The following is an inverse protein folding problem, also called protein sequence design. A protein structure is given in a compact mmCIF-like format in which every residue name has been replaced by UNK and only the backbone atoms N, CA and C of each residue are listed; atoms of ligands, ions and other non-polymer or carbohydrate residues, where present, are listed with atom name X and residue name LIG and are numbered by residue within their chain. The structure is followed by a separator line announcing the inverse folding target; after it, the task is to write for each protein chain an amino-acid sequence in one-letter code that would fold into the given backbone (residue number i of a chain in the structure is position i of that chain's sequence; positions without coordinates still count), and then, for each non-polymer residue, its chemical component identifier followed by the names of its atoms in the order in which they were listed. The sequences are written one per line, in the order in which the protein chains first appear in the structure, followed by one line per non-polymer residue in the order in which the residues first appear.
data_IF_564140568829
#
_entry.id   IF_564140568829
#
_cell.length_a   1.000
_cell.length_b   1.000
_cell.length_c   1.000
_cell.angle_alpha   90.00
_cell.angle_beta   90.00
_cell.angle_gamma   90.00
#
_symmetry.space_group_name_H-M   'P 1'
#
loop_
_entity.id
_entity.type
_entity.pdbx_description
1 polymer ?
#
# COMPACT_ATOMS: atom_id res chain seq x y z
N UNK A 1 29.41 17.16 43.98
CA UNK A 1 29.52 16.18 43.29
C UNK A 1 28.33 15.21 42.15
N UNK A 2 28.62 16.18 41.00
CA UNK A 2 28.16 15.88 39.75
C UNK A 2 27.92 14.68 39.26
N UNK A 3 27.08 13.80 39.76
CA UNK A 3 26.91 12.65 38.87
C UNK A 3 26.18 13.21 37.24
N UNK A 4 27.03 12.90 36.04
CA UNK A 4 26.59 12.60 34.89
C UNK A 4 25.86 11.36 34.64
N UNK A 5 24.22 11.03 34.49
CA UNK A 5 23.65 9.94 33.63
C UNK A 5 23.53 10.30 32.24
N UNK A 6 24.51 9.76 31.72
CA UNK A 6 24.09 10.20 30.21
C UNK A 6 22.93 8.82 29.58
N UNK A 7 22.05 9.85 28.76
CA UNK A 7 21.00 9.29 28.53
C UNK A 7 21.88 9.22 27.16
N UNK A 8 21.92 7.58 26.47
CA UNK A 8 22.31 7.25 25.55
C UNK A 8 21.08 7.02 24.62
N UNK A 9 20.78 8.02 23.43
CA UNK A 9 20.32 8.30 22.26
C UNK A 9 20.66 6.86 21.63
N UNK A 10 20.06 5.74 21.43
CA UNK A 10 19.96 4.68 19.91
C UNK A 10 19.92 5.74 18.81
N UNK A 11 20.34 6.32 17.98
CA UNK A 11 20.68 6.16 16.95
C UNK A 11 19.81 4.85 15.79
N UNK A 12 18.86 4.51 15.69
CA UNK A 12 18.45 3.58 14.60
C UNK A 12 18.94 4.10 13.82
N UNK A 13 19.98 2.99 13.27
CA UNK A 13 20.92 2.82 11.56
C UNK A 13 19.43 2.63 11.05
N UNK A 14 18.80 3.50 10.12
CA UNK A 14 18.75 2.96 8.74
C UNK A 14 19.70 2.48 8.30
N UNK A 15 19.21 0.79 7.77
CA UNK A 15 20.03 0.45 7.30
C UNK A 15 19.64 0.45 5.40
N UNK A 16 20.54 1.18 4.88
CA UNK A 16 20.19 1.05 3.39
C UNK A 16 20.57 -0.14 3.47
N UNK A 17 19.93 -0.69 2.50
CA UNK A 17 20.14 -1.43 1.20
C UNK A 17 20.89 -1.20 0.24
N UNK A 18 22.23 -1.25 0.24
CA UNK A 18 22.95 -1.03 -0.72
C UNK A 18 23.18 -2.05 -1.56
N UNK A 19 22.16 -2.38 -2.59
CA UNK A 19 22.11 -3.00 -3.59
C UNK A 19 23.52 -3.04 -4.32
N UNK A 20 24.51 -3.62 -4.19
CA UNK A 20 25.60 -4.02 -4.67
C UNK A 20 25.63 -4.50 -6.21
N UNK A 21 25.67 -2.95 -6.97
CA UNK A 21 26.04 -3.21 -8.40
C UNK A 21 27.27 -3.93 -8.58
N UNK A 22 26.84 -5.21 -8.70
CA UNK A 22 28.17 -6.23 -9.19
C UNK A 22 28.30 -5.72 -10.95
N UNK A 23 29.35 -5.10 -10.78
CA UNK A 23 29.98 -4.54 -12.29
C UNK A 23 31.03 -5.99 -12.49
N UNK A 24 30.75 -6.48 -13.23
CA UNK A 24 31.47 -8.06 -13.82
C UNK A 24 32.24 -7.17 -15.00
N UNK A 25 33.30 -6.75 -14.55
CA UNK A 25 34.27 -6.07 -15.63
C UNK A 25 34.67 -7.28 -16.29
N UNK A 26 34.34 -8.13 -17.37
CA UNK A 26 34.64 -8.93 -18.39
C UNK A 26 36.21 -8.53 -18.97
N UNK A 27 37.07 -9.21 -19.28
CA UNK A 27 37.82 -8.39 -20.10
C UNK A 27 37.83 -8.48 -21.61
N UNK A 28 38.42 -7.54 -22.21
CA UNK A 28 38.30 -7.40 -23.72
C UNK A 28 38.90 -8.14 -24.54
N UNK A 29 38.03 -9.05 -25.16
CA UNK A 29 38.58 -9.78 -26.47
C UNK A 29 37.25 -9.63 -27.84
N UNK A 30 37.89 -8.97 -28.85
CA UNK A 30 37.23 -9.10 -30.20
C UNK A 30 36.36 -9.52 -30.22
N UNK A 31 35.13 -8.39 -30.67
CA UNK A 31 33.68 -8.52 -31.57
C UNK A 31 32.74 -8.81 -30.60
N UNK A 32 31.97 -7.78 -30.64
CA UNK A 32 31.04 -7.56 -29.65
C UNK A 32 29.96 -7.28 -29.87
N UNK A 33 29.33 -7.81 -30.53
CA UNK A 33 27.96 -7.43 -30.29
C UNK A 33 27.29 -7.37 -28.71
N UNK A 34 27.37 -6.08 -28.23
CA UNK A 34 26.26 -6.00 -27.04
C UNK A 34 25.14 -6.31 -27.07
N UNK A 35 24.87 -7.68 -26.63
CA UNK A 35 23.39 -7.80 -26.33
C UNK A 35 23.13 -7.01 -25.09
N UNK A 36 22.16 -6.46 -25.42
CA UNK A 36 21.54 -5.99 -24.47
C UNK A 36 20.66 -6.67 -23.73
N UNK A 37 21.21 -7.40 -22.54
CA UNK A 37 20.18 -8.36 -21.82
C UNK A 37 18.99 -7.37 -20.93
N UNK A 38 18.10 -7.19 -21.98
CA UNK A 38 17.13 -6.29 -21.83
C UNK A 38 16.62 -7.55 -20.17
N UNK A 39 16.77 -6.56 -19.15
CA UNK A 39 16.20 -7.50 -17.82
C UNK A 39 14.85 -7.94 -17.47
N UNK A 40 14.61 -9.21 -17.89
CA UNK A 40 13.19 -9.51 -17.98
C UNK A 40 12.66 -9.13 -16.92
N UNK A 41 11.79 -7.86 -17.13
CA UNK A 41 11.02 -7.44 -15.92
C UNK A 41 9.57 -8.73 -15.69
N UNK A 42 9.60 -9.36 -14.54
CA UNK A 42 9.03 -10.41 -14.13
C UNK A 42 7.49 -9.80 -14.03
N UNK A 43 6.76 -10.33 -14.70
CA UNK A 43 5.39 -10.01 -15.18
C UNK A 43 4.94 -10.79 -14.49
N UNK A 44 4.35 -10.66 -13.10
CA UNK A 44 2.84 -11.47 -12.53
C UNK A 44 1.21 -11.60 -12.93
N UNK A 45 1.07 -12.73 -13.12
CA UNK A 45 -0.80 -13.62 -13.37
C UNK A 45 -1.06 -12.77 -12.41
N UNK A 46 -2.64 -12.75 -12.73
CA UNK A 46 -3.90 -12.21 -11.71
C UNK A 46 -3.62 -13.27 -10.76
N UNK A 47 -3.52 -14.50 -10.88
CA UNK A 47 -3.51 -15.75 -9.67
C UNK A 47 -2.58 -15.13 -8.54
N UNK A 48 -0.77 -15.03 -9.34
CA UNK A 48 0.33 -14.52 -8.35
C UNK A 48 0.03 -13.41 -7.66
N UNK A 49 -0.17 -12.38 -7.98
CA UNK A 49 -0.85 -11.06 -7.46
C UNK A 49 -1.75 -11.21 -6.80
N UNK A 50 -3.14 -11.75 -7.17
CA UNK A 50 -3.81 -11.78 -5.85
C UNK A 50 -3.37 -12.88 -4.55
N UNK A 51 -3.04 -13.83 -4.93
CA UNK A 51 -1.97 -14.96 -3.59
C UNK A 51 -1.07 -14.15 -2.34
N UNK A 52 -0.11 -13.21 -3.53
CA UNK A 52 0.88 -12.03 -2.47
C UNK A 52 0.13 -11.33 -1.98
N UNK A 53 -1.23 -10.07 -2.64
CA UNK A 53 -1.64 -9.49 -1.66
C UNK A 53 -2.91 -10.10 -1.35
N UNK A 54 -3.33 -11.30 -1.12
CA UNK A 54 -4.42 -11.91 0.18
C UNK A 54 -5.84 -11.33 -0.87
N UNK A 55 -5.92 -10.72 -1.91
CA UNK A 55 -7.51 -10.34 -2.43
C UNK A 55 -7.87 -11.36 -3.22
N UNK A 56 -9.08 -11.23 -3.77
CA UNK A 56 -9.73 -11.86 -4.82
C UNK A 56 -9.50 -11.40 -6.09
N UNK A 57 -9.53 -12.45 -7.02
CA UNK A 57 -9.72 -11.63 -8.52
C UNK A 57 -10.65 -10.71 -8.81
N UNK A 58 -12.29 -10.59 -7.84
CA UNK A 58 -12.81 -10.01 -8.14
C UNK A 58 -12.76 -8.29 -7.72
N UNK A 59 -11.58 -8.46 -6.82
CA UNK A 59 -11.16 -7.29 -6.14
C UNK A 59 -10.31 -6.74 -7.11
N UNK A 60 -9.04 -6.53 -7.59
CA UNK A 60 -8.36 -6.55 -7.86
C UNK A 60 -9.17 -6.44 -9.87
N UNK A 61 -10.11 -7.09 -10.43
CA UNK A 61 -10.51 -6.33 -11.66
C UNK A 61 -11.81 -6.11 -10.99
N UNK A 62 -12.45 -5.39 -10.08
CA UNK A 62 -12.90 -3.54 -9.80
C UNK A 62 -11.45 -2.70 -9.58
N UNK A 63 -10.43 -3.22 -9.06
CA UNK A 63 -9.45 -1.91 -8.96
C UNK A 63 -9.30 -1.62 -10.06
N UNK A 64 -9.02 -2.39 -11.36
CA UNK A 64 -8.85 -2.56 -12.48
C UNK A 64 -9.84 -1.15 -13.42
N UNK A 65 -11.44 -2.07 -13.16
CA UNK A 65 -12.71 -1.05 -13.54
C UNK A 65 -12.51 0.51 -13.02
N UNK A 66 -12.17 0.70 -12.11
CA UNK A 66 -12.38 1.71 -11.46
C UNK A 66 -11.12 3.10 -11.75
N UNK A 67 -10.13 2.52 -12.29
CA UNK A 67 -8.85 2.82 -12.44
C UNK A 67 -7.81 2.69 -11.30
N UNK A 68 -8.11 2.47 -10.29
CA UNK A 68 -6.91 2.48 -9.04
C UNK A 68 -6.06 1.26 -9.36
N UNK A 69 -6.22 0.45 -10.22
CA UNK A 69 -4.84 -0.53 -10.03
C UNK A 69 -4.91 -0.98 -11.73
N UNK A 70 -4.07 -0.53 -12.39
CA UNK A 70 -4.02 -1.18 -14.45
C UNK A 70 -3.45 -2.18 -14.22
N UNK A 71 -3.23 -3.15 -15.44
CA UNK A 71 -2.38 -4.09 -15.99
C UNK A 71 -1.33 -3.61 -16.26
N UNK A 72 0.25 -3.83 -16.29
CA UNK A 72 0.89 -3.33 -16.92
C UNK A 72 1.01 -3.92 -18.48
N UNK A 73 0.15 -5.12 -19.24
CA UNK A 73 0.16 -4.97 -20.54
C UNK A 73 -0.99 -6.45 -20.37
N UNK A 74 -1.72 -6.31 -21.53
CA UNK A 74 -2.90 -7.53 -21.71
C UNK A 74 -2.68 -8.46 -23.01
N UNK A 75 -2.26 -9.96 -22.67
CA UNK A 75 -1.33 -10.69 -23.67
C UNK A 75 -2.78 -11.48 -23.58
N UNK A 76 -2.86 -12.09 -25.07
CA UNK A 76 -3.33 -12.97 -26.05
C UNK A 76 -4.76 -12.21 -26.53
N UNK A 77 -5.59 -13.37 -27.10
CA UNK A 77 -7.30 -12.76 -27.53
C UNK A 77 -8.10 -12.79 -26.39
N UNK A 78 -7.60 -13.39 -25.23
CA UNK A 78 -8.80 -13.29 -23.90
C UNK A 78 -8.08 -11.80 -23.36
N UNK A 79 -7.01 -10.96 -23.56
CA UNK A 79 -6.71 -9.92 -23.12
C UNK A 79 -6.49 -10.26 -21.55
N UNK A 80 -5.78 -11.44 -21.35
CA UNK A 80 -4.91 -11.49 -19.94
C UNK A 80 -4.16 -10.54 -19.29
N UNK A 81 -4.73 -10.64 -18.13
CA UNK A 81 -4.26 -9.13 -17.76
C UNK A 81 -2.52 -9.87 -16.82
N UNK A 82 -1.39 -8.76 -16.62
CA UNK A 82 -0.47 -8.98 -16.26
C UNK A 82 0.36 -7.51 -15.11
N UNK A 83 0.94 -8.35 -14.85
CA UNK A 83 1.04 -6.88 -13.84
C UNK A 83 2.36 -6.80 -13.17
N UNK A 84 2.83 -6.08 -13.17
CA UNK A 84 4.87 -5.77 -12.57
C UNK A 84 4.93 -5.97 -10.92
N UNK A 85 5.99 -5.56 -10.23
CA UNK A 85 6.03 -5.57 -8.91
C UNK A 85 5.77 -4.18 -8.63
N UNK A 86 5.73 -3.44 -9.71
CA UNK A 86 5.24 -1.61 -8.67
C UNK A 86 3.98 -1.56 -8.54
N UNK A 87 3.03 -2.66 -9.75
CA UNK A 87 1.74 -2.86 -9.21
C UNK A 87 1.37 -3.63 -7.89
N UNK A 88 2.37 -4.27 -7.33
CA UNK A 88 2.28 -5.05 -5.81
C UNK A 88 2.65 -4.30 -5.05
N UNK A 89 3.75 -3.41 -4.81
CA UNK A 89 3.90 -1.81 -4.01
C UNK A 89 2.71 -0.93 -3.78
N UNK A 90 1.96 -0.71 -5.10
CA UNK A 90 0.33 0.14 -5.39
C UNK A 90 -0.37 -0.51 -4.86
N UNK A 91 -0.65 -1.73 -4.81
CA UNK A 91 -1.78 -2.60 -4.11
C UNK A 91 -0.99 -2.79 -2.38
N UNK A 92 -0.15 -2.65 -2.08
CA UNK A 92 0.35 -2.54 -0.37
C UNK A 92 -0.15 -1.53 0.14
N UNK A 93 0.05 -0.31 -0.57
CA UNK A 93 -0.37 1.23 -0.59
C UNK A 93 -1.81 1.24 -0.16
N UNK A 94 -2.51 0.65 -1.19
CA UNK A 94 -4.16 0.60 -1.36
C UNK A 94 -4.68 -0.39 0.01
N UNK A 95 -3.95 -0.83 0.50
CA UNK A 95 -4.81 -2.06 1.63
C UNK A 95 -4.16 -1.30 2.79
N UNK A 96 -3.50 -1.03 3.04
CA UNK A 96 -2.76 0.43 3.93
C UNK A 96 -3.87 1.62 3.80
N UNK A 97 -3.61 1.89 2.92
CA UNK A 97 -5.09 3.57 2.95
C UNK A 97 -6.74 2.98 3.28
N UNK A 98 -6.75 1.62 3.12
CA UNK A 98 -8.11 0.81 3.62
C UNK A 98 -8.46 0.57 4.75
N UNK A 99 -7.40 0.00 5.29
CA UNK A 99 -7.54 -0.07 6.69
C UNK A 99 -7.10 0.94 7.83
N UNK A 100 -6.51 2.11 7.09
CA UNK A 100 -6.55 2.74 7.63
C UNK A 100 -8.26 4.22 7.82
N UNK A 101 -9.11 3.47 6.92
CA UNK A 101 -10.36 3.74 6.86
C UNK A 101 -10.70 4.77 6.07
N UNK A 102 -9.80 4.72 4.74
CA UNK A 102 -9.85 5.51 3.83
C UNK A 102 -10.96 4.83 2.86
N UNK A 103 -11.97 5.50 1.93
CA UNK A 103 -12.88 5.38 0.67
C UNK A 103 -11.97 4.93 -0.26
N UNK A 104 -12.23 4.32 -0.97
CA UNK A 104 -11.35 3.77 -2.20
C UNK A 104 -11.14 5.20 -3.09
N UNK A 105 -12.42 6.20 -3.42
CA UNK A 105 -12.14 6.97 -4.17
C UNK A 105 -11.12 8.15 -3.47
N UNK A 106 -11.03 8.54 -2.05
CA UNK A 106 -10.16 8.84 -1.55
C UNK A 106 -8.34 8.37 -1.42
N UNK A 107 -8.26 6.99 -1.59
CA UNK A 107 -7.16 6.63 -2.02
C UNK A 107 -6.82 6.52 -3.71
N UNK A 108 -7.89 6.59 -4.21
CA UNK A 108 -7.63 7.32 -5.91
C UNK A 108 -6.71 8.22 -6.05
N UNK A 109 -7.41 9.57 -5.39
CA UNK A 109 -7.10 10.75 -5.21
C UNK A 109 -5.36 11.10 -4.42
N UNK A 110 -5.20 10.06 -3.68
CA UNK A 110 -4.43 9.98 -3.15
C UNK A 110 -3.12 9.84 -3.88
N UNK A 111 -3.30 8.77 -4.54
CA UNK A 111 -2.14 7.89 -5.18
C UNK A 111 -1.86 9.12 -6.63
N UNK A 112 -2.85 9.53 -7.15
CA UNK A 112 -2.72 10.48 -8.61
C UNK A 112 -2.26 11.75 -8.01
N UNK A 113 -2.19 12.26 -7.22
CA UNK A 113 -1.90 13.84 -6.69
C UNK A 113 -0.80 13.70 -5.78
N UNK A 114 -0.28 15.10 -5.41
CA UNK A 114 0.55 15.49 -5.06
C UNK A 114 0.47 15.02 -3.31
N UNK A 115 1.63 15.13 -2.38
CA UNK A 115 1.99 14.86 -1.29
C UNK A 115 1.33 15.54 -0.11
N UNK A 116 1.11 17.18 -0.92
CA UNK A 116 0.04 17.79 -0.53
C UNK A 116 -1.57 17.89 -0.35
N UNK A 117 -1.65 17.26 -1.51
CA UNK A 117 -3.26 16.93 -1.72
C UNK A 117 -3.27 15.65 -0.76
N UNK A 118 -2.85 14.53 -0.32
CA UNK A 118 -2.86 13.22 0.01
C UNK A 118 -3.16 13.83 1.83
N UNK A 119 -2.10 14.95 2.39
CA UNK A 119 -2.25 15.25 3.25
C UNK A 119 -3.64 15.55 3.93
N UNK A 120 -4.31 16.57 2.85
CA UNK A 120 -5.71 17.14 3.28
C UNK A 120 -6.50 16.24 3.21
N UNK A 121 -6.55 14.99 2.33
CA UNK A 121 -7.62 14.06 2.07
C UNK A 121 -7.30 13.06 3.68
N UNK A 122 -6.18 12.85 3.74
CA UNK A 122 -5.90 12.10 5.30
C UNK A 122 -5.98 13.02 6.67
N UNK A 123 -6.44 14.47 6.29
CA UNK A 123 -7.02 15.09 7.32
C UNK A 123 -8.64 15.20 7.34
N UNK A 124 -9.10 14.71 5.91
CA UNK A 124 -10.50 14.81 6.15
C UNK A 124 -11.08 13.66 6.50
N UNK A 125 -10.68 12.40 6.10
CA UNK A 125 -10.81 10.67 6.93
C UNK A 125 -10.79 10.97 8.40
N UNK A 126 -9.81 11.81 8.99
CA UNK A 126 -9.58 11.53 10.32
C UNK A 126 -10.81 12.39 10.65
N UNK A 127 -11.08 13.79 10.41
CA UNK A 127 -11.90 14.24 10.89
C UNK A 127 -13.63 13.43 11.03
N UNK A 128 -13.84 12.58 10.04
CA UNK A 128 -14.97 12.01 9.50
C UNK A 128 -14.74 10.71 10.40
N UNK A 129 -13.52 9.72 10.83
CA UNK A 129 -13.91 8.97 11.42
C UNK A 129 -13.97 9.68 13.03
N UNK A 130 -13.43 10.28 13.79
CA UNK A 130 -12.99 11.17 14.59
C UNK A 130 -15.26 11.55 15.32
N UNK A 131 -15.83 11.89 14.08
CA UNK A 131 -17.04 12.06 14.41
C UNK A 131 -17.91 10.87 14.21
N UNK A 132 -17.66 9.93 13.58
CA UNK A 132 -18.06 8.32 13.57
C UNK A 132 -18.04 7.48 15.03
N UNK A 133 -16.60 8.02 15.40
CA UNK A 133 -16.28 7.19 17.04
C UNK A 133 -17.20 8.17 18.10
N UNK A 134 -17.66 9.55 17.85
CA UNK A 134 -18.45 9.99 18.57
C UNK A 134 -19.73 9.43 18.69
N UNK A 135 -20.28 9.38 17.46
CA UNK A 135 -21.54 9.05 17.31
C UNK A 135 -22.24 7.47 17.75
N UNK A 136 -20.74 6.45 18.01
CA UNK A 136 -21.29 4.85 18.01
C UNK A 136 -21.00 5.19 19.78
N UNK A 137 -20.01 6.26 20.50
CA UNK A 137 -20.03 6.16 22.24
C UNK A 137 -21.57 6.68 22.21
N UNK A 138 -22.38 7.57 21.66
CA UNK A 138 -23.68 8.00 22.16
C UNK A 138 -24.18 7.17 22.04
N UNK A 139 -24.32 6.15 20.70
CA UNK A 139 -25.38 5.02 20.65
C UNK A 139 -25.01 4.00 21.68
N UNK A 140 -23.52 3.69 22.20
CA UNK A 140 -23.18 2.51 23.08
C UNK A 140 -24.08 2.90 24.60
N UNK A 141 -23.63 4.50 24.99
CA UNK A 141 -24.33 4.58 26.28
C UNK A 141 -25.79 4.94 26.15
N UNK A 142 -26.17 5.24 25.05
CA UNK A 142 -27.76 5.28 24.93
C UNK A 142 -28.48 3.38 25.36
N UNK A 143 -27.39 2.32 24.61
CA UNK A 143 -27.74 1.46 25.07
C UNK A 143 -27.94 0.53 26.29
N UNK A 144 -26.82 1.31 26.48
CA UNK A 144 -26.60 0.90 28.12
C UNK A 144 -27.26 1.43 29.18
N UNK A 145 -28.02 2.44 28.83
CA UNK A 145 -29.41 2.78 29.43
C UNK A 145 -30.57 2.19 29.68
N UNK A 146 -30.72 1.70 28.53
CA UNK A 146 -31.98 0.70 28.09
C UNK A 146 -31.53 -1.19 28.55
N UNK A 147 -30.51 -1.01 28.62
CA UNK A 147 -30.16 -2.14 29.62
C UNK A 147 -30.04 -2.49 30.99
N UNK A 148 -30.24 -1.12 31.48
CA UNK A 148 -30.30 -1.03 32.73
C UNK A 148 -31.69 -1.06 33.37
N UNK A 149 -32.97 -0.32 32.16
CA UNK A 149 -33.92 -0.16 32.54
C UNK A 149 -34.61 -1.24 32.65
N UNK A 150 -33.91 -2.21 31.11
CA UNK A 150 -34.69 -3.97 31.29
C UNK A 150 -34.30 -4.77 32.21
N UNK A 151 -33.26 -4.32 33.00
CA UNK A 151 -32.88 -5.60 34.17
C UNK A 151 -33.18 -4.90 35.27
N UNK A 152 -34.08 -3.57 35.44
CA UNK A 152 -34.89 -3.54 36.60
C UNK A 152 -35.80 -3.90 37.40
N UNK A 153 -36.87 -4.70 35.84
CA UNK A 153 -38.08 -5.22 36.59
C UNK A 153 -37.55 -6.65 37.01
#
# INVERSE_FOLDING_TARGET
LARKTGCCVQEDKIVHNKIDEMVLTVPLGNSTTVEIVESQEKVLSVNEVCKIANISRKTLFYYDKIGLLLPKKRIGSQHTKMYDKTAIHKLQQIQMYKNAGLLLREIKEILDDSKEHAYKQLQKANVRLTKELEKIKIQKENLKKLLQETRGE
#
